data_IF_704675491318
#
_entry.id   IF_704675491318
#
_cell.length_a   1.000
_cell.length_b   1.000
_cell.length_c   1.000
_cell.angle_alpha   90.00
_cell.angle_beta   90.00
_cell.angle_gamma   90.00
#
_symmetry.space_group_name_H-M   'P 1'
#
loop_
_entity.id
_entity.type
_entity.pdbx_description
1 polymer ?
#
# COMPACT_ATOMS: atom_id res chain seq x y z
N UNK A 1 14.35 2.81 10.73
CA UNK A 1 13.36 2.33 10.96
C UNK A 1 13.35 1.12 11.16
N UNK A 2 13.01 0.12 11.96
CA UNK A 2 12.96 -1.01 12.73
C UNK A 2 11.42 -1.56 11.79
N UNK A 3 11.74 -2.99 11.27
CA UNK A 3 10.70 -3.54 10.50
C UNK A 3 9.24 -3.63 11.95
N UNK A 4 9.82 -4.49 13.38
CA UNK A 4 8.92 -4.13 14.21
C UNK A 4 8.18 -2.48 14.32
N UNK A 5 9.05 -1.56 14.49
CA UNK A 5 8.63 -0.34 14.64
C UNK A 5 7.71 -0.10 13.18
N UNK A 6 7.99 0.13 12.43
CA UNK A 6 6.98 -0.13 10.94
C UNK A 6 5.81 -0.50 11.50
N UNK A 7 5.66 -1.95 11.84
CA UNK A 7 4.30 -2.52 12.12
C UNK A 7 3.60 -2.08 13.28
N UNK A 8 4.66 -1.46 14.05
CA UNK A 8 3.84 -1.26 15.33
C UNK A 8 2.61 0.09 14.66
N UNK A 9 3.63 0.77 14.39
CA UNK A 9 3.26 2.35 13.52
C UNK A 9 1.89 2.14 12.82
N UNK A 10 2.02 1.07 11.53
CA UNK A 10 0.46 0.72 10.82
C UNK A 10 -0.47 0.64 12.11
N UNK A 11 -0.08 -0.81 12.91
CA UNK A 11 -1.22 -0.79 13.75
C UNK A 11 -1.86 0.35 14.57
N UNK A 12 -1.21 1.00 15.38
CA UNK A 12 -1.64 2.88 15.84
C UNK A 12 -2.46 3.37 14.92
N UNK A 13 -1.72 3.21 13.74
CA UNK A 13 -2.65 4.14 12.28
C UNK A 13 -4.23 3.43 12.11
N UNK A 14 -4.33 2.41 12.59
CA UNK A 14 -5.87 1.81 12.30
C UNK A 14 -5.81 0.90 10.54
N UNK A 15 -3.93 0.54 10.38
CA UNK A 15 -4.66 0.08 9.14
C UNK A 15 -4.23 -1.41 9.03
N UNK A 16 -4.96 -2.09 8.27
CA UNK A 16 -4.71 -3.53 7.80
C UNK A 16 -3.27 -3.31 6.86
N UNK A 17 -2.88 -4.79 6.43
CA UNK A 17 -1.78 -4.71 5.33
C UNK A 17 -2.34 -4.05 4.33
N UNK A 18 -3.27 -5.02 3.53
CA UNK A 18 -3.65 -4.44 2.06
C UNK A 18 -4.49 -3.28 2.03
N UNK A 19 -4.81 -2.68 3.21
CA UNK A 19 -5.45 -0.97 3.07
C UNK A 19 -4.12 -0.21 3.20
N UNK A 20 -3.06 -0.16 3.79
CA UNK A 20 -1.75 0.49 3.55
C UNK A 20 -1.55 0.18 2.48
N UNK A 21 -1.06 -0.81 1.77
CA UNK A 21 -0.78 -1.30 0.75
C UNK A 21 -1.38 -0.06 -0.76
N UNK A 22 -2.43 -0.19 -0.40
CA UNK A 22 -3.49 0.42 -1.66
C UNK A 22 -3.21 2.22 -1.29
N UNK A 23 -3.01 2.50 0.20
CA UNK A 23 -2.73 3.53 0.43
C UNK A 23 -1.63 4.14 -0.09
N UNK A 24 -0.36 3.47 -0.09
CA UNK A 24 0.99 3.92 -0.55
C UNK A 24 0.99 3.13 -1.88
N UNK A 25 0.25 3.23 -2.68
CA UNK A 25 -0.07 2.63 -4.37
C UNK A 25 1.09 1.15 -4.72
N UNK A 26 1.22 0.31 -3.61
CA UNK A 26 1.66 -0.70 -3.97
C UNK A 26 0.26 -1.83 -4.13
N UNK A 27 0.86 -2.28 -5.14
CA UNK A 27 -0.14 -3.64 -5.95
C UNK A 27 -0.55 -4.79 -5.22
N UNK A 28 0.35 -5.13 -3.75
CA UNK A 28 -0.11 -6.32 -3.38
C UNK A 28 0.13 -6.19 -1.52
N UNK A 29 -0.42 -6.58 -0.92
CA UNK A 29 -0.03 -6.12 0.41
C UNK A 29 1.37 -7.63 0.96
N UNK A 30 1.95 -8.03 0.57
CA UNK A 30 3.08 -8.80 0.35
C UNK A 30 4.18 -8.00 0.64
N UNK A 31 4.31 -6.56 0.06
CA UNK A 31 5.11 -5.78 0.11
C UNK A 31 5.14 -5.06 1.48
N UNK A 32 4.30 -4.85 1.73
CA UNK A 32 3.93 -4.22 3.47
C UNK A 32 4.68 -6.14 4.36
N UNK A 33 4.37 -6.59 4.20
CA UNK A 33 4.42 -8.30 5.05
C UNK A 33 5.99 -8.32 4.97
N UNK A 34 7.00 -7.91 3.38
CA UNK A 34 7.99 -7.71 3.95
C UNK A 34 8.74 -7.04 3.93
N UNK A 35 7.89 -5.81 4.42
CA UNK A 35 8.51 -4.76 5.66
C UNK A 35 8.67 -5.09 6.95
N UNK A 36 7.36 -5.72 7.53
CA UNK A 36 6.99 -6.43 8.61
C UNK A 36 7.66 -7.52 9.02
N UNK A 37 8.27 -8.23 8.19
CA UNK A 37 8.92 -9.45 8.49
C UNK A 37 10.37 -9.14 9.03
N UNK A 38 11.15 -7.87 8.07
CA UNK A 38 12.37 -7.86 7.82
C UNK A 38 12.97 -8.45 6.94
N UNK A 39 12.28 -9.20 5.77
CA UNK A 39 12.58 -9.69 4.55
C UNK A 39 13.35 -8.37 3.48
N UNK A 40 12.65 -7.11 3.42
CA UNK A 40 13.00 -6.34 2.92
C UNK A 40 13.23 -5.25 3.66
N UNK A 41 14.17 -4.36 4.05
CA UNK A 41 14.04 -2.63 4.55
C UNK A 41 13.36 -1.87 4.30
N UNK A 42 12.64 -1.29 4.96
CA UNK A 42 11.75 -0.46 4.52
C UNK A 42 12.34 1.03 4.17
N UNK A 43 12.82 1.33 3.00
CA UNK A 43 13.34 2.83 2.43
C UNK A 43 13.27 3.87 3.42
N UNK A 44 13.81 4.70 3.27
CA UNK A 44 13.85 6.21 4.35
C UNK A 44 12.86 6.62 3.94
N UNK A 45 12.57 7.02 2.86
CA UNK A 45 11.16 7.89 2.45
C UNK A 45 9.85 7.99 3.27
N UNK A 46 9.70 6.24 3.10
CA UNK A 46 8.69 5.26 3.61
C UNK A 46 8.56 5.60 5.18
N UNK A 47 9.67 5.10 5.70
CA UNK A 47 9.70 5.38 7.25
C UNK A 47 9.77 7.13 7.52
N UNK A 48 10.19 7.75 6.89
CA UNK A 48 9.78 9.14 7.28
C UNK A 48 7.85 9.28 7.50
N UNK A 49 7.22 9.23 6.28
CA UNK A 49 6.40 9.17 6.04
C UNK A 49 5.49 8.60 7.24
N UNK A 50 5.86 7.27 7.24
CA UNK A 50 4.87 6.70 8.38
C UNK A 50 5.36 7.34 9.98
N UNK A 51 6.13 7.16 10.18
CA UNK A 51 6.59 8.29 11.35
C UNK A 51 5.79 10.04 11.00
N UNK A 52 5.59 10.27 10.40
CA UNK A 52 4.99 11.35 10.28
C UNK A 52 3.39 11.68 10.57
N UNK A 53 3.04 10.59 9.57
CA UNK A 53 1.17 10.08 9.76
C UNK A 53 1.40 9.98 11.37
N UNK A 54 2.13 9.05 11.95
CA UNK A 54 1.40 8.43 13.28
C UNK A 54 1.92 9.73 14.33
N UNK A 55 2.36 10.76 14.19
CA UNK A 55 2.64 12.03 14.76
C UNK A 55 1.59 12.49 14.77
N UNK A 56 1.69 13.26 13.90
CA UNK A 56 1.04 14.31 13.45
C UNK A 56 -0.65 14.00 13.04
N UNK A 57 -1.24 12.67 12.71
CA UNK A 57 -2.24 11.99 12.65
C UNK A 57 -2.88 12.38 11.03
N UNK A 58 -1.74 13.25 10.70
CA UNK A 58 -2.47 13.26 9.39
C UNK A 58 -2.69 11.69 8.44
N UNK A 59 -3.42 11.87 7.60
CA UNK A 59 -3.44 10.69 6.31
C UNK A 59 -3.66 11.17 4.83
N UNK A 60 -3.38 10.67 4.37
CA UNK A 60 -3.10 10.93 2.37
C UNK A 60 -4.82 10.93 2.04
N UNK A 61 -5.29 11.33 1.28
CA UNK A 61 -6.34 11.41 1.07
C UNK A 61 -6.85 10.14 0.17
N UNK A 62 -7.60 9.36 0.22
CA UNK A 62 -7.88 7.82 -0.62
C UNK A 62 -8.02 8.42 -1.93
N UNK A 63 -6.82 8.35 -2.59
CA UNK A 63 -7.04 8.32 -3.94
C UNK A 63 -8.59 7.42 -4.71
N UNK A 64 -9.12 8.48 -5.61
CA UNK A 64 -10.18 7.96 -6.26
C UNK A 64 -9.60 6.52 -6.67
N UNK A 65 -10.56 5.74 -6.71
CA UNK A 65 -10.81 4.47 -7.30
C UNK A 65 -11.41 4.54 -8.92
N UNK A 66 -10.53 5.63 -9.54
CA UNK A 66 -11.32 5.59 -10.87
C UNK A 66 -11.43 3.71 -11.11
N UNK A 67 -12.52 3.32 -11.40
CA UNK A 67 -12.57 1.79 -11.27
C UNK A 67 -12.30 1.88 -13.09
N UNK A 68 -10.75 1.15 -12.76
CA UNK A 68 -10.61 0.70 -14.35
C UNK A 68 -11.68 -0.07 -15.03
N UNK A 69 -12.35 0.16 -15.76
CA UNK A 69 -13.25 -0.79 -16.65
C UNK A 69 -12.09 -1.07 -16.83
N UNK A 70 -11.86 -2.72 -16.72
CA UNK A 70 -11.42 -3.52 -18.01
C UNK A 70 -11.53 -3.28 -18.95
N UNK A 71 -11.13 -2.89 -20.09
CA UNK A 71 -11.25 -2.38 -21.61
C UNK A 71 -11.90 -4.13 -22.41
N UNK A 72 -13.26 -3.89 -22.47
CA UNK A 72 -13.85 -5.39 -23.00
C UNK A 72 -12.69 -5.92 -23.72
N UNK A 73 -12.38 -6.68 -23.46
CA UNK A 73 -11.28 -7.68 -24.45
C UNK A 73 -12.49 -8.16 -26.29
N UNK A 74 -11.56 -7.36 -26.97
CA UNK A 74 -12.42 -7.47 -28.41
C UNK A 74 -12.67 -9.34 -28.44
N UNK A 75 -14.25 -9.63 -27.91
CA UNK A 75 -14.20 -10.80 -28.35
C UNK A 75 -14.42 -11.11 -29.86
N UNK A 76 -14.16 -11.74 -30.11
CA UNK A 76 -13.55 -12.70 -31.59
C UNK A 76 -14.61 -11.79 -32.71
N UNK A 77 -13.69 -11.08 -33.36
CA UNK A 77 -13.99 -11.41 -35.05
C UNK A 77 -13.53 -12.51 -35.55
N UNK A 78 -14.59 -13.24 -36.83
CA UNK A 78 -14.93 -14.59 -36.80
C UNK A 78 -13.53 -14.96 -37.96
N UNK A 79 -13.84 -16.64 -37.91
CA UNK A 79 -12.73 -17.70 -39.20
C UNK A 79 -13.82 -17.26 -40.03
N UNK A 80 -13.18 -16.61 -41.28
CA UNK A 80 -13.24 -16.42 -42.49
C UNK A 80 -14.91 -16.20 -43.31
#
# INVERSE_FOLDING_TARGET
MTSEEFKAIRKRLGYKQEALAALLGYGSKVRISEFESGTRDVPRLLALLMAAMDQTGWRPAPEPVESRKEDPRPEGSPPE
#
